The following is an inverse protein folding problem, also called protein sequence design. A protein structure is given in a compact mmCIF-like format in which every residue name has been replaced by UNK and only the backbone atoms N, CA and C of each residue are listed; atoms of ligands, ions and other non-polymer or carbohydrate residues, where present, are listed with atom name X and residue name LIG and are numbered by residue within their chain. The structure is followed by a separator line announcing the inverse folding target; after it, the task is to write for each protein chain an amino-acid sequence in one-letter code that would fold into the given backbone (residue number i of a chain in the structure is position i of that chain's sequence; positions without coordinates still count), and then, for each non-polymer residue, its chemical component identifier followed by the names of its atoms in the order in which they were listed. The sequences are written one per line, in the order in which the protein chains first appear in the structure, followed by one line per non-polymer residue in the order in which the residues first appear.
data_IF_581092135649
#
_entry.id   IF_581092135649
#
_cell.length_a   1.000
_cell.length_b   1.000
_cell.length_c   1.000
_cell.angle_alpha   90.00
_cell.angle_beta   90.00
_cell.angle_gamma   90.00
#
_symmetry.space_group_name_H-M   'P 1'
#
loop_
_entity.id
_entity.type
_entity.pdbx_description
1 polymer ?
#
# COMPACT_ATOMS: atom_id res chain seq x y z
N UNK A 1 29.66 0.51 -23.23
CA UNK A 1 29.09 -0.72 -22.53
C UNK A 1 28.37 -0.24 -21.31
N UNK A 2 27.66 1.14 -21.51
CA UNK A 2 26.38 1.58 -20.39
C UNK A 2 25.35 0.35 -20.07
N UNK A 3 24.84 0.88 -18.90
CA UNK A 3 23.36 0.62 -18.52
C UNK A 3 21.64 0.64 -19.54
N UNK A 4 21.97 0.70 -20.85
CA UNK A 4 21.24 0.74 -22.28
C UNK A 4 20.15 -0.03 -21.91
N UNK A 5 20.68 -1.75 -21.70
CA UNK A 5 19.64 -2.48 -20.88
C UNK A 5 18.82 -2.99 -20.25
N UNK A 6 19.12 -1.83 -19.38
CA UNK A 6 18.16 -1.85 -17.88
C UNK A 6 17.15 -1.37 -18.48
N UNK A 7 16.08 -1.72 -19.18
CA UNK A 7 14.66 -1.08 -19.29
C UNK A 7 13.78 -1.38 -18.26
N UNK A 8 12.87 -0.21 -18.11
CA UNK A 8 11.69 -0.46 -17.11
C UNK A 8 11.18 -2.31 -16.67
N UNK A 9 11.36 -3.05 -18.16
CA UNK A 9 10.65 -4.20 -17.42
C UNK A 9 11.49 -5.38 -16.78
N UNK A 10 12.92 -4.76 -16.99
CA UNK A 10 13.64 -5.41 -16.36
C UNK A 10 13.55 -5.25 -14.84
N UNK A 11 13.28 -4.02 -14.61
CA UNK A 11 13.17 -3.49 -12.96
C UNK A 11 12.09 -4.02 -12.31
N UNK A 12 10.87 -4.27 -13.03
CA UNK A 12 9.54 -4.92 -12.98
C UNK A 12 10.03 -6.58 -12.92
N UNK A 13 10.60 -7.55 -13.27
CA UNK A 13 11.38 -8.68 -13.09
C UNK A 13 11.97 -8.55 -12.18
N UNK A 14 12.90 -8.28 -11.43
CA UNK A 14 13.56 -7.92 -10.14
C UNK A 14 12.97 -7.46 -9.05
N UNK A 15 11.80 -6.35 -9.33
CA UNK A 15 10.77 -5.80 -8.12
C UNK A 15 9.74 -7.44 -8.06
N UNK A 16 9.69 -8.18 -8.79
CA UNK A 16 8.77 -9.52 -8.52
C UNK A 16 9.14 -10.64 -7.84
N UNK A 17 10.67 -10.85 -7.91
CA UNK A 17 11.24 -11.96 -7.07
C UNK A 17 11.60 -11.21 -5.84
N UNK A 18 11.92 -9.85 -5.91
CA UNK A 18 12.24 -9.21 -4.27
C UNK A 18 10.80 -10.07 -3.40
N UNK A 19 9.86 -9.37 -4.07
CA UNK A 19 8.28 -9.38 -3.72
C UNK A 19 8.19 -11.01 -2.65
N UNK A 20 8.73 -11.89 -3.67
CA UNK A 20 8.24 -13.42 -3.74
C UNK A 20 9.42 -13.73 -2.44
N UNK A 21 10.63 -13.18 -2.45
CA UNK A 21 11.59 -13.40 -1.55
C UNK A 21 11.25 -12.92 0.39
N UNK A 22 11.07 -11.65 0.38
CA UNK A 22 10.65 -11.24 1.82
C UNK A 22 9.07 -11.21 1.59
N UNK A 23 8.52 -11.68 1.10
CA UNK A 23 6.79 -11.78 1.06
C UNK A 23 6.20 -10.20 1.24
N UNK A 24 4.91 -9.95 0.55
CA UNK A 24 4.52 -8.30 0.44
C UNK A 24 4.08 -7.52 1.86
N UNK A 25 4.25 -8.65 3.16
CA UNK A 25 4.10 -8.12 4.55
C UNK A 25 5.31 -7.64 4.79
N UNK A 26 6.36 -8.13 4.86
CA UNK A 26 7.30 -7.22 4.95
C UNK A 26 7.93 -6.03 4.46
N UNK A 27 7.44 -6.06 2.88
CA UNK A 27 7.76 -4.72 2.01
C UNK A 27 6.52 -3.98 2.48
N UNK A 28 5.31 -3.97 2.83
CA UNK A 28 4.36 -3.13 3.39
C UNK A 28 4.87 -2.82 4.35
N UNK A 29 4.96 -3.54 5.56
CA UNK A 29 5.48 -2.72 7.02
C UNK A 29 7.24 -1.59 6.62
N UNK A 30 7.84 -1.91 6.40
CA UNK A 30 8.97 -1.27 6.10
C UNK A 30 8.79 0.18 4.49
N UNK A 31 7.71 -0.48 3.52
CA UNK A 31 7.40 0.67 2.72
C UNK A 31 6.10 1.82 3.51
N UNK A 32 5.79 1.38 5.17
CA UNK A 32 4.79 2.35 5.13
C UNK A 32 5.70 3.24 6.21
N UNK A 33 6.64 3.06 7.12
CA UNK A 33 7.44 3.50 7.62
C UNK A 33 8.54 4.41 7.08
N UNK A 34 8.94 4.16 5.71
CA UNK A 34 9.69 4.62 4.80
C UNK A 34 8.80 5.92 4.01
N UNK A 35 7.34 5.43 3.70
CA UNK A 35 6.24 6.15 2.97
C UNK A 35 5.85 7.32 3.59
N UNK A 36 6.06 7.06 4.74
CA UNK A 36 5.28 7.99 5.96
C UNK A 36 6.68 9.32 5.78
N UNK A 37 7.90 8.84 6.36
CA UNK A 37 9.08 9.67 6.45
C UNK A 37 9.25 9.93 5.15
N UNK A 38 9.09 9.97 3.88
CA UNK A 38 8.90 10.26 2.21
C UNK A 38 8.02 11.08 2.22
N UNK A 39 6.90 10.92 2.25
CA UNK A 39 5.97 12.01 2.44
C UNK A 39 5.78 13.11 3.44
N UNK A 40 6.38 12.63 4.63
CA UNK A 40 6.74 14.58 5.23
C UNK A 40 7.78 15.23 4.61
N UNK A 41 8.65 14.36 4.26
CA UNK A 41 10.28 14.87 3.81
C UNK A 41 9.58 15.85 2.16
N UNK A 42 8.92 15.57 1.20
CA UNK A 42 8.04 15.76 0.39
C UNK A 42 7.35 17.07 0.71
N UNK A 43 6.77 17.02 1.77
CA UNK A 43 6.05 17.84 2.43
C UNK A 43 6.62 19.26 2.93
N UNK A 44 7.30 18.88 3.89
CA UNK A 44 8.27 20.05 4.16
C UNK A 44 9.20 20.71 3.05
N UNK A 45 9.82 19.59 1.96
CA UNK A 45 10.65 20.91 1.06
C UNK A 45 9.42 21.73 0.28
N UNK A 46 8.24 21.19 -0.14
CA UNK A 46 7.05 21.86 -0.77
C UNK A 46 6.79 23.05 -0.02
N UNK A 47 6.78 23.18 1.28
CA UNK A 47 6.71 24.30 2.26
C UNK A 47 7.40 25.34 2.43
N UNK A 48 8.64 24.38 1.83
CA UNK A 48 10.01 25.42 1.85
C UNK A 48 10.16 26.14 0.58
N UNK A 49 9.31 25.77 -0.41
CA UNK A 49 9.94 26.10 -1.44
C UNK A 49 8.50 26.89 -2.14
N UNK A 50 7.28 26.89 -1.47
CA UNK A 50 5.99 27.41 -1.73
C UNK A 50 5.76 27.83 -0.50
N UNK A 51 5.99 28.84 0.07
CA UNK A 51 5.29 30.25 1.01
C UNK A 51 4.32 31.05 0.35
N UNK A 52 3.68 30.88 -0.90
CA UNK A 52 2.55 31.38 -1.22
C UNK A 52 1.96 30.58 -2.46
N UNK A 53 0.46 30.73 -1.85
CA UNK A 53 -0.62 29.88 -2.15
C UNK A 53 -0.83 28.33 -1.49
N UNK A 54 -1.76 29.29 -0.47
CA UNK A 54 -2.77 28.70 0.26
C UNK A 54 -3.03 26.66 0.88
N UNK A 55 -3.25 27.07 2.28
CA UNK A 55 -3.87 25.86 2.30
C UNK A 55 -5.08 24.95 1.73
N UNK A 56 -4.33 23.81 1.92
CA UNK A 56 -5.71 22.62 1.78
C UNK A 56 -4.79 21.26 2.14
N UNK A 57 -5.83 20.52 2.59
CA UNK A 57 -5.75 19.06 3.00
C UNK A 57 -5.07 18.47 3.79
N UNK A 58 -5.39 18.68 5.08
CA UNK A 58 -5.97 17.82 6.13
C UNK A 58 -6.37 16.90 5.39
N UNK A 59 -5.71 15.31 5.38
CA UNK A 59 -6.45 14.24 5.19
C UNK A 59 -6.09 13.17 6.02
N UNK A 60 -7.29 12.31 6.43
CA UNK A 60 -7.27 11.11 7.43
C UNK A 60 -6.52 10.26 7.12
N UNK A 61 -6.07 9.55 7.42
CA UNK A 61 -5.59 8.02 7.80
C UNK A 61 -6.30 7.64 8.74
N UNK A 62 -7.78 7.59 8.40
CA UNK A 62 -8.28 6.04 9.25
C UNK A 62 -7.72 4.85 8.66
N UNK A 63 -7.27 3.81 10.28
CA UNK A 63 -6.99 2.53 9.40
C UNK A 63 -8.10 2.16 9.05
N UNK A 64 -8.37 1.41 7.94
CA UNK A 64 -9.12 0.19 7.87
C UNK A 64 -8.12 -0.21 6.60
N UNK A 65 -7.49 -0.65 7.61
CA UNK A 65 -6.79 -2.20 7.01
C UNK A 65 -6.65 -3.15 7.38
N UNK A 66 -7.96 -3.73 8.54
CA UNK A 66 -8.20 -4.86 8.54
C UNK A 66 -9.53 -5.99 8.46
N UNK A 67 -10.36 -5.22 7.27
CA UNK A 67 -11.69 -5.96 6.95
C UNK A 67 -11.12 -7.09 5.63
N UNK A 68 -10.05 -8.04 5.83
CA UNK A 68 -10.38 -8.78 5.18
C UNK A 68 -9.68 -10.10 5.73
N UNK A 69 -10.33 -10.86 6.41
CA UNK A 69 -10.60 -12.09 6.80
C UNK A 69 -11.34 -12.45 5.83
N UNK A 70 -11.05 -13.00 4.89
CA UNK A 70 -11.87 -14.31 3.77
C UNK A 70 -11.41 -15.49 4.60
N UNK A 71 -12.99 -15.25 5.31
CA UNK A 71 -13.63 -16.28 6.08
C UNK A 71 -14.38 -17.40 4.98
N UNK A 72 -13.00 -18.24 4.33
CA UNK A 72 -13.69 -19.79 4.10
C UNK A 72 -14.44 -20.82 5.29
N UNK A 73 -15.31 -20.74 5.18
CA UNK A 73 -16.20 -21.58 6.04
C UNK A 73 -17.52 -21.93 4.74
N UNK A 74 -17.29 -22.94 3.95
CA UNK A 74 -18.20 -23.89 3.08
C UNK A 74 -19.14 -24.79 4.28
N UNK A 75 -19.75 -24.63 5.25
CA UNK A 75 -20.22 -25.31 5.98
C UNK A 75 -21.67 -24.85 6.40
N UNK A 76 -22.97 -24.79 6.13
CA UNK A 76 -24.08 -26.08 5.52
C UNK A 76 -25.03 -25.74 5.83
N UNK A 77 -26.34 -26.49 4.87
CA UNK A 77 -27.51 -26.48 5.00
C UNK A 77 -28.39 -26.56 5.94
N UNK A 78 -28.96 -26.01 6.62
CA UNK A 78 -30.20 -25.89 7.41
C UNK A 78 -31.39 -24.96 7.02
N UNK A 79 -32.62 -25.63 6.65
CA UNK A 79 -33.41 -24.51 6.08
C UNK A 79 -34.19 -24.53 7.41
N UNK A 80 -34.59 -23.09 7.88
CA UNK A 80 -35.43 -22.75 8.87
C UNK A 80 -36.79 -22.58 7.80
N UNK A 81 -37.61 -23.34 8.31
CA UNK A 81 -38.97 -23.63 7.91
C UNK A 81 -39.96 -23.23 9.08
N UNK A 82 -39.99 -22.46 10.13
CA UNK A 82 -40.77 -21.51 10.93
C UNK A 82 -41.53 -20.52 9.89
N UNK A 83 -42.79 -20.64 9.71
CA UNK A 83 -43.65 -20.20 8.55
C UNK A 83 -44.98 -20.08 9.28
N UNK A 84 -45.08 -18.50 9.85
CA UNK A 84 -46.36 -17.96 10.14
C UNK A 84 -47.25 -17.93 8.84
#
# INVERSE_FOLDING_TARGET
MGFGGIGIPSLILILVIVILLFGTKRLRGIGSDLGSALKNFKKSVKDGTSKSDDADSEDKVEDQSAKSVIEGEATEKDKDKDKV
#
